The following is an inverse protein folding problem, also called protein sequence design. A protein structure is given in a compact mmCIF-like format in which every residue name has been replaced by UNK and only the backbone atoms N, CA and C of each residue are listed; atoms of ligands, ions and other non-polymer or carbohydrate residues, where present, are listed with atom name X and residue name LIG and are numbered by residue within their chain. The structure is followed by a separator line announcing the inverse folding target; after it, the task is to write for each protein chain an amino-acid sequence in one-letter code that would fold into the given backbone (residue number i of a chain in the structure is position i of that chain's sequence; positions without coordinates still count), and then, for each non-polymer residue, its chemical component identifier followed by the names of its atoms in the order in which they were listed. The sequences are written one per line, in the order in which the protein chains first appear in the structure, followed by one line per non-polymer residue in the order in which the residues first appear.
data_IF_621815851825
#
_entry.id   IF_621815851825
#
_cell.length_a   1.000
_cell.length_b   1.000
_cell.length_c   1.000
_cell.angle_alpha   90.00
_cell.angle_beta   90.00
_cell.angle_gamma   90.00
#
_symmetry.space_group_name_H-M   'P 1'
#
loop_
_entity.id
_entity.type
_entity.pdbx_description
1 polymer ?
#
# COMPACT_ATOMS: atom_id res chain seq x y z
N UNK A 1 13.63 -10.69 6.15
CA UNK A 1 12.76 -9.22 5.97
C UNK A 1 12.92 -8.89 7.38
N UNK A 2 13.09 -7.48 7.78
CA UNK A 2 13.31 -6.90 8.83
C UNK A 2 11.52 -6.16 8.70
N UNK A 3 11.20 -6.67 9.98
CA UNK A 3 9.92 -6.18 10.61
C UNK A 3 9.85 -4.80 10.80
N UNK A 4 8.68 -4.40 10.45
CA UNK A 4 8.83 -2.82 11.24
C UNK A 4 8.38 -2.54 12.87
N UNK A 5 8.64 -2.15 13.21
CA UNK A 5 8.60 -1.36 14.82
C UNK A 5 7.87 -0.29 15.05
N UNK A 6 7.06 -0.20 16.03
CA UNK A 6 6.33 0.89 16.66
C UNK A 6 7.44 2.18 16.85
N UNK A 7 8.07 1.82 17.61
CA UNK A 7 9.27 3.24 17.67
C UNK A 7 10.05 3.34 16.32
N UNK A 8 9.81 2.71 15.44
CA UNK A 8 10.60 3.13 14.51
C UNK A 8 10.24 4.44 13.31
N UNK A 9 11.26 5.72 13.48
CA UNK A 9 11.21 6.57 12.76
C UNK A 9 10.54 6.50 11.45
N UNK A 10 9.23 7.51 10.64
CA UNK A 10 8.43 7.55 9.28
C UNK A 10 10.00 6.87 8.52
N UNK A 11 11.03 7.46 8.58
CA UNK A 11 12.16 7.11 7.69
C UNK A 11 12.40 5.85 7.35
N UNK A 12 12.76 5.28 8.49
CA UNK A 12 12.85 3.68 8.99
C UNK A 12 11.83 2.85 7.94
N UNK A 13 10.10 2.93 8.97
CA UNK A 13 9.62 2.76 8.12
C UNK A 13 9.48 2.83 6.62
N UNK A 14 9.58 3.56 6.02
CA UNK A 14 9.91 4.29 4.26
C UNK A 14 10.31 3.05 3.78
N UNK A 15 11.85 3.11 4.22
CA UNK A 15 12.88 2.93 3.61
C UNK A 15 12.69 1.02 3.71
N UNK A 16 12.37 0.22 4.90
CA UNK A 16 11.98 -1.51 5.01
C UNK A 16 10.90 -1.53 3.79
N UNK A 17 9.54 -0.69 4.07
CA UNK A 17 8.38 -0.96 2.80
C UNK A 17 8.48 -1.59 1.83
N UNK A 18 9.31 -0.09 1.81
CA UNK A 18 9.68 -0.22 -0.10
C UNK A 18 10.76 -0.84 -0.58
N UNK A 19 11.66 -1.69 0.28
CA UNK A 19 12.86 -2.84 -0.33
C UNK A 19 13.95 -1.46 -1.06
N UNK A 20 13.83 -0.07 -1.34
CA UNK A 20 14.49 0.76 -2.26
C UNK A 20 13.90 0.71 -3.56
N UNK A 21 12.49 0.56 -3.87
CA UNK A 21 11.98 0.60 -5.54
C UNK A 21 11.62 2.08 -4.93
N UNK A 22 11.71 2.93 -6.06
CA UNK A 22 11.60 4.39 -5.86
C UNK A 22 10.24 4.78 -6.23
N UNK A 23 9.16 4.10 -6.92
CA UNK A 23 8.30 4.32 -6.79
C UNK A 23 7.19 4.00 -5.59
N UNK A 24 7.34 2.59 -4.85
CA UNK A 24 7.09 2.56 -3.37
C UNK A 24 7.81 3.76 -2.55
N UNK A 25 8.93 4.09 -2.81
CA UNK A 25 9.29 5.20 -1.55
C UNK A 25 8.16 6.32 -1.98
N UNK A 26 7.84 6.90 -2.93
CA UNK A 26 6.90 8.28 -3.62
C UNK A 26 5.77 7.60 -3.23
N UNK A 27 5.20 6.86 -3.21
CA UNK A 27 3.70 5.60 -2.84
C UNK A 27 3.58 6.07 -1.23
N UNK A 28 4.97 5.69 -0.22
CA UNK A 28 4.62 5.76 1.15
C UNK A 28 4.88 7.08 1.57
N UNK A 29 5.79 8.20 1.00
CA UNK A 29 5.72 9.84 0.91
C UNK A 29 4.11 10.21 0.60
N UNK A 30 3.79 10.17 -0.24
CA UNK A 30 2.38 10.65 -0.66
C UNK A 30 1.34 10.14 0.63
N UNK A 31 1.39 9.23 1.03
CA UNK A 31 0.77 8.49 1.98
C UNK A 31 0.79 8.87 3.20
N UNK A 32 2.10 9.12 3.93
CA UNK A 32 2.14 10.13 5.10
C UNK A 32 2.15 11.07 4.89
N UNK A 33 2.38 11.84 4.11
CA UNK A 33 1.89 13.40 3.82
C UNK A 33 0.14 13.73 3.87
N UNK A 34 -0.32 12.46 3.28
CA UNK A 34 -2.10 13.30 3.39
C UNK A 34 -2.49 12.46 4.55
N UNK A 35 -2.43 11.51 5.83
CA UNK A 35 -2.96 11.24 7.03
C UNK A 35 -1.56 10.22 7.52
N UNK A 36 -0.80 10.77 8.27
CA UNK A 36 -0.11 9.87 8.87
C UNK A 36 -0.45 8.39 9.76
N UNK A 37 -1.45 9.04 10.46
CA UNK A 37 -2.04 7.92 11.38
C UNK A 37 -2.99 6.44 10.45
N UNK A 38 -3.37 7.15 9.25
CA UNK A 38 -3.58 6.28 9.02
C UNK A 38 -2.80 5.18 7.73
N UNK A 39 -1.54 6.00 7.42
CA UNK A 39 -0.18 5.81 7.24
C UNK A 39 0.02 4.28 7.27
N UNK A 40 1.00 4.47 9.03
CA UNK A 40 1.28 3.93 10.18
C UNK A 40 0.33 2.58 10.61
N UNK A 41 -0.93 2.62 10.42
CA UNK A 41 -2.00 1.74 10.46
C UNK A 41 -1.46 1.00 8.94
N UNK A 42 -1.59 1.55 7.60
CA UNK A 42 -1.47 0.71 6.67
C UNK A 42 -0.28 0.13 6.38
N UNK A 43 0.66 0.79 6.82
CA UNK A 43 1.91 -0.11 6.70
C UNK A 43 1.80 -1.19 7.89
N UNK A 44 1.59 -1.40 8.93
CA UNK A 44 1.09 -2.40 10.12
C UNK A 44 0.79 -3.72 9.06
N UNK A 45 -0.66 -3.29 8.12
CA UNK A 45 -1.39 -4.21 7.68
C UNK A 45 -0.48 -5.12 6.51
N UNK A 46 -0.36 -3.83 5.45
CA UNK A 46 0.90 -4.43 4.80
C UNK A 46 2.12 -5.52 5.12
N UNK A 47 2.25 -4.97 6.29
CA UNK A 47 3.86 -5.98 6.67
C UNK A 47 3.35 -7.29 7.10
N UNK A 48 1.88 -7.12 7.59
CA UNK A 48 0.92 -8.67 8.12
C UNK A 48 0.87 -9.07 6.83
N UNK A 49 1.24 -8.51 5.76
CA UNK A 49 0.52 -9.41 4.60
C UNK A 49 1.56 -9.76 3.76
N UNK A 50 3.19 -9.40 4.50
CA UNK A 50 4.15 -9.23 3.61
C UNK A 50 3.99 -8.40 2.42
N UNK A 51 3.14 -7.30 2.03
CA UNK A 51 3.17 -6.74 1.05
C UNK A 51 4.13 -5.73 1.01
N UNK A 52 4.91 -5.55 -0.06
CA UNK A 52 6.26 -4.69 0.22
C UNK A 52 7.03 -4.08 -1.16
N UNK A 53 7.64 -3.19 -1.40
CA UNK A 53 8.38 -2.81 -2.85
C UNK A 53 7.64 -2.95 -3.71
N UNK A 54 7.86 -3.55 -4.55
CA UNK A 54 7.64 -4.05 -5.83
C UNK A 54 5.98 -3.88 -6.25
N UNK A 55 5.52 -4.77 -5.12
CA UNK A 55 3.83 -5.36 -5.08
C UNK A 55 3.35 -4.06 -4.45
N UNK A 56 3.92 -3.33 -3.52
CA UNK A 56 3.17 -2.30 -3.10
C UNK A 56 3.20 -1.05 -3.70
N UNK A 57 4.20 -1.42 -4.81
CA UNK A 57 3.74 -0.02 -5.85
C UNK A 57 2.98 -0.75 -6.76
N UNK A 58 2.69 -2.38 -7.33
CA UNK A 58 1.71 -2.14 -8.57
C UNK A 58 0.49 -1.79 -7.39
N UNK A 59 -0.29 -2.45 -6.05
CA UNK A 59 -1.25 -2.14 -5.96
C UNK A 59 -1.44 -0.65 -5.43
N UNK A 60 -0.79 0.37 -5.61
CA UNK A 60 -1.21 1.87 -5.25
C UNK A 60 -0.85 2.48 -7.07
N UNK A 61 -0.32 1.76 -7.87
CA UNK A 61 0.05 2.32 -9.08
C UNK A 61 -1.40 1.73 -10.05
N UNK A 62 -1.02 0.36 -10.27
CA UNK A 62 -1.63 -0.23 -11.02
C UNK A 62 -3.40 -0.77 -10.36
N UNK A 63 -3.53 -1.03 -9.23
CA UNK A 63 -4.41 -1.47 -8.63
C UNK A 63 -6.07 0.32 -8.25
N UNK A 64 -4.69 1.44 -8.20
CA UNK A 64 -5.54 2.34 -7.16
C UNK A 64 -5.40 3.36 -8.07
N UNK A 65 -4.58 3.92 -9.50
CA UNK A 65 -3.98 4.84 -10.30
C UNK A 65 -3.68 5.73 -9.75
N UNK A 66 -2.54 5.51 -8.81
CA UNK A 66 -1.65 6.31 -8.08
C UNK A 66 -2.62 7.14 -7.48
N UNK A 67 -3.49 6.64 -6.72
CA UNK A 67 -5.13 7.92 -5.97
C UNK A 67 -4.67 7.56 -4.59
N UNK A 68 -4.45 8.63 -3.76
CA UNK A 68 -4.55 7.98 -2.31
C UNK A 68 -6.04 7.85 -1.74
N UNK A 69 -6.90 8.94 -2.16
CA UNK A 69 -8.22 8.40 -1.44
C UNK A 69 -8.47 7.17 -2.02
N UNK A 70 -8.25 6.56 -3.30
CA UNK A 70 -8.88 5.21 -3.66
C UNK A 70 -7.60 3.98 -2.52
N UNK A 71 -6.94 4.26 -2.66
CA UNK A 71 -5.95 3.38 -1.18
C UNK A 71 -6.51 3.71 -0.15
N UNK A 72 -7.30 4.59 0.20
CA UNK A 72 -8.31 4.75 1.27
C UNK A 72 -9.49 4.01 1.22
N UNK A 73 -9.75 3.87 0.59
CA UNK A 73 -11.27 3.57 -0.01
C UNK A 73 -10.65 2.19 0.21
N UNK A 74 -9.91 1.61 -0.15
CA UNK A 74 -9.32 -0.06 -0.84
C UNK A 74 -9.44 -0.66 0.61
N UNK A 75 -8.62 0.23 1.28
CA UNK A 75 -7.62 0.00 2.68
C UNK A 75 -8.94 -0.73 3.60
N UNK A 76 -10.21 0.47 3.50
CA UNK A 76 -11.87 0.38 4.39
C UNK A 76 -12.28 -0.85 4.00
N UNK A 77 -12.70 -0.68 2.63
CA UNK A 77 -13.60 -2.03 2.13
C UNK A 77 -13.20 -3.08 1.73
N UNK A 78 -11.41 -3.72 1.52
CA UNK A 78 -11.61 -5.04 1.24
C UNK A 78 -10.65 -5.36 2.04
N UNK A 79 -10.99 -6.72 1.83
CA UNK A 79 -10.09 -7.40 2.88
C UNK A 79 -8.27 -8.13 2.67
N UNK A 80 -7.52 -8.62 3.00
CA UNK A 80 -5.92 -8.66 2.23
C UNK A 80 -6.19 -9.76 1.19
N UNK A 81 -7.04 -10.58 1.64
CA UNK A 81 -6.87 -11.53 0.32
C UNK A 81 -7.61 -11.20 -0.77
N UNK A 82 -8.60 -10.56 -1.18
CA UNK A 82 -8.93 -9.65 -2.21
C UNK A 82 -8.14 -8.59 -2.57
N UNK A 83 -7.05 -8.02 -2.06
CA UNK A 83 -6.61 -6.86 -2.27
C UNK A 83 -5.05 -7.41 -2.73
N UNK A 84 -4.86 -8.68 -2.27
CA UNK A 84 -3.61 -9.79 -3.59
C UNK A 84 -3.85 -10.53 -4.29
N UNK A 85 -5.42 -10.61 -4.47
CA UNK A 85 -5.89 -10.97 -5.87
C UNK A 85 -5.84 -10.13 -6.97
N UNK A 86 -6.32 -8.59 -6.74
CA UNK A 86 -5.98 -7.83 -7.64
C UNK A 86 -4.70 -7.69 -8.06
N UNK A 87 -3.61 -7.65 -6.65
CA UNK A 87 -1.88 -7.42 -7.43
C UNK A 87 -1.80 -8.65 -7.93
N UNK A 88 -1.93 -9.63 -7.31
CA UNK A 88 -1.38 -11.21 -7.95
C UNK A 88 -2.62 -12.11 -8.69
N UNK A 89 -2.83 -11.45 -10.21
CA UNK A 89 -3.76 -12.20 -10.69
C UNK A 89 -3.49 -12.91 -11.75
N UNK A 90 -2.20 -13.33 -11.66
CA UNK A 90 -1.23 -14.25 -13.03
C UNK A 90 -0.97 -13.53 -14.13
N UNK A 91 -1.63 -12.10 -14.62
CA UNK A 91 -1.38 -11.16 -15.54
C UNK A 91 -0.01 -10.79 -15.82
N UNK A 92 0.65 -10.33 -14.37
CA UNK A 92 2.20 -9.55 -14.55
C UNK A 92 1.90 -8.46 -14.88
N UNK A 93 0.49 -7.76 -14.09
CA UNK A 93 0.16 -6.31 -13.63
C UNK A 93 -0.90 -6.57 -12.42
N UNK A 94 -0.99 -5.50 -11.87
CA UNK A 94 -2.47 -4.92 -11.00
C UNK A 94 -3.51 -4.52 -11.88
N UNK A 95 -5.31 -5.28 -11.29
CA UNK A 95 -6.19 -5.13 -11.61
C UNK A 95 -6.53 -4.00 -10.84
N UNK A 96 -7.33 -2.74 -11.84
CA UNK A 96 -8.08 -1.77 -10.74
C UNK A 96 -8.86 -2.22 -9.83
N UNK A 97 -9.69 -1.66 -8.86
CA UNK A 97 -10.78 -1.77 -7.87
C UNK A 97 -11.62 -1.11 -8.57
N UNK A 98 -12.83 -1.77 -8.39
CA UNK A 98 -14.04 -0.61 -8.70
C UNK A 98 -14.93 -0.11 -7.50
N UNK A 99 -14.12 1.21 -6.92
CA UNK A 99 -14.52 1.96 -5.94
C UNK A 99 -16.20 2.00 -6.20
N UNK A 100 -17.40 1.37 -5.86
CA UNK A 100 -18.70 2.03 -5.40
C UNK A 100 -18.59 3.38 -4.79
N UNK A 101 -18.70 4.64 -5.26
CA UNK A 101 -19.35 6.12 -4.60
C UNK A 101 -20.00 5.62 -3.88
N UNK A 102 -19.72 5.88 -2.50
CA UNK A 102 -21.19 5.57 -1.25
C UNK A 102 -21.70 7.38 -1.55
N UNK A 103 -22.42 7.38 -2.18
CA UNK A 103 -23.55 8.93 -2.26
C UNK A 103 -24.13 8.80 -1.25
#
# INVERSE_FOLDING_TARGET
MARITLNGSTQDIVIKMSEGNPGCIQYLCELFSSDPIKAFKYCLRYDAAELYGSRLYQFWNDCCGRNIEIVHKVMEQYDDEEILRHIDNGKGYGTPFEIKEVM
#
